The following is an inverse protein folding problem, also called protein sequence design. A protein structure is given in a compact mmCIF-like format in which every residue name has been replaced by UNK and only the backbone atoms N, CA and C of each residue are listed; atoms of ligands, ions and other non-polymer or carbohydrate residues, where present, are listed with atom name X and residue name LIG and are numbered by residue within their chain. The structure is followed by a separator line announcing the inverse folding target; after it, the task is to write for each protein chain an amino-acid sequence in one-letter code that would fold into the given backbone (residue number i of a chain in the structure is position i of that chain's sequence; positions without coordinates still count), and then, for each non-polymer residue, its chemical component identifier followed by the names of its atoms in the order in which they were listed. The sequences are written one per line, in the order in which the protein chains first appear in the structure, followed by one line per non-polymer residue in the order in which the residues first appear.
data_IF_556924072145
#
_entry.id   IF_556924072145
#
_cell.length_a   1.000
_cell.length_b   1.000
_cell.length_c   1.000
_cell.angle_alpha   90.00
_cell.angle_beta   90.00
_cell.angle_gamma   90.00
#
_symmetry.space_group_name_H-M   'P 1'
#
loop_
_entity.id
_entity.type
_entity.pdbx_description
1 polymer ?
#
# COMPACT_ATOMS: atom_id res chain seq x y z
N UNK A 1 7.91 -24.59 17.13
CA UNK A 1 6.58 -23.96 15.76
C UNK A 1 7.36 -23.58 15.14
N UNK A 2 6.91 -23.78 13.56
CA UNK A 2 7.88 -23.30 12.76
C UNK A 2 7.30 -21.54 12.41
N UNK A 3 8.24 -20.64 12.62
CA UNK A 3 7.53 -19.18 12.80
C UNK A 3 7.05 -19.34 11.18
N UNK A 4 5.57 -18.71 11.47
CA UNK A 4 4.59 -18.70 10.15
C UNK A 4 5.19 -17.25 9.80
N UNK A 5 5.82 -17.66 8.28
CA UNK A 5 6.31 -15.90 7.62
C UNK A 5 5.30 -15.84 7.14
N UNK A 6 5.01 -14.21 7.68
CA UNK A 6 3.81 -13.24 7.17
C UNK A 6 4.30 -12.30 6.07
N UNK A 7 3.63 -12.00 5.49
CA UNK A 7 3.80 -11.25 4.40
C UNK A 7 2.86 -10.10 4.64
N UNK A 8 3.61 -8.59 3.60
CA UNK A 8 2.90 -7.63 3.99
C UNK A 8 3.42 -6.53 2.58
N UNK A 9 2.79 -5.34 2.99
CA UNK A 9 2.83 -4.47 2.43
C UNK A 9 3.65 -3.14 2.62
N UNK A 10 4.78 -2.46 2.67
CA UNK A 10 5.27 -1.46 2.81
C UNK A 10 4.97 -0.55 2.01
N UNK A 11 4.90 0.63 2.35
CA UNK A 11 4.19 2.07 1.92
C UNK A 11 4.83 2.98 2.22
N UNK A 12 5.45 3.49 1.55
CA UNK A 12 6.01 4.99 1.11
C UNK A 12 5.13 6.48 0.90
N UNK A 13 4.55 6.47 1.50
CA UNK A 13 3.50 7.58 1.46
C UNK A 13 4.05 9.38 0.97
N UNK A 14 5.18 9.20 0.90
CA UNK A 14 5.93 10.63 0.82
C UNK A 14 6.28 10.74 -0.75
N UNK A 15 6.05 10.01 -1.75
CA UNK A 15 6.48 9.97 -3.31
C UNK A 15 4.82 9.87 -3.95
N UNK A 16 3.92 9.18 -3.21
CA UNK A 16 2.45 8.96 -3.50
C UNK A 16 2.19 10.24 -3.86
N UNK A 17 1.71 10.00 -5.32
CA UNK A 17 1.19 11.22 -6.03
C UNK A 17 -0.63 11.65 -6.13
N UNK A 18 -1.13 10.39 -5.74
CA UNK A 18 -2.39 10.50 -5.55
C UNK A 18 -3.18 10.10 -7.12
N UNK A 19 -2.53 9.40 -7.81
CA UNK A 19 -2.82 8.83 -9.02
C UNK A 19 -4.30 8.07 -9.26
N UNK A 20 -4.58 7.37 -8.03
CA UNK A 20 -6.06 6.33 -7.29
C UNK A 20 -5.38 5.10 -8.35
N UNK A 21 -4.29 5.01 -9.23
CA UNK A 21 -4.53 3.17 -9.75
C UNK A 21 -4.43 2.15 -8.58
N UNK A 22 -4.03 2.14 -7.54
CA UNK A 22 -3.93 1.60 -6.89
C UNK A 22 -5.25 0.82 -6.65
N UNK A 23 -6.21 1.86 -6.30
CA UNK A 23 -7.90 1.38 -6.46
C UNK A 23 -8.18 0.86 -7.43
N UNK A 24 -8.24 1.00 -8.59
CA UNK A 24 -8.86 1.02 -9.95
C UNK A 24 -7.94 -0.29 -10.59
N UNK A 25 -6.65 -0.56 -9.99
CA UNK A 25 -5.94 -1.97 -10.72
C UNK A 25 -6.65 -3.06 -9.93
N UNK A 26 -6.73 -2.54 -8.20
CA UNK A 26 -6.92 -3.69 -7.01
C UNK A 26 -8.61 -3.84 -7.41
N UNK A 27 -9.70 -3.18 -7.49
CA UNK A 27 -10.87 -3.61 -7.88
C UNK A 27 -11.22 -4.12 -9.49
N UNK A 28 -10.60 -3.75 -10.36
CA UNK A 28 -10.49 -4.91 -11.64
C UNK A 28 -9.66 -6.04 -11.41
N UNK A 29 -8.59 -6.17 -11.05
CA UNK A 29 -8.36 -7.34 -10.43
C UNK A 29 -9.31 -8.26 -10.30
N UNK A 30 -10.44 -8.03 -9.37
CA UNK A 30 -11.18 -9.06 -8.63
C UNK A 30 -12.47 -8.50 -9.22
N UNK A 31 -12.82 -7.60 -10.49
CA UNK A 31 -14.03 -7.34 -10.82
C UNK A 31 -15.47 -6.86 -9.76
N UNK A 32 -14.48 -5.89 -8.72
CA UNK A 32 -15.12 -5.66 -8.20
C UNK A 32 -16.29 -4.18 -8.62
N UNK A 33 -17.25 -3.75 -8.12
CA UNK A 33 -18.21 -2.52 -8.37
C UNK A 33 -17.00 -1.07 -8.03
N UNK A 34 -17.71 0.03 -8.39
CA UNK A 34 -17.01 1.53 -8.10
C UNK A 34 -17.54 1.98 -6.96
N UNK A 35 -16.09 2.10 -6.25
CA UNK A 35 -16.28 2.00 -4.56
C UNK A 35 -15.50 1.14 -3.31
N UNK A 36 -15.36 -0.09 -4.28
CA UNK A 36 -14.62 -1.12 -3.80
C UNK A 36 -13.63 -1.47 -4.07
N UNK A 37 -12.44 -1.28 -3.17
CA UNK A 37 -11.32 -2.00 -3.28
C UNK A 37 -10.37 -2.16 -2.12
N UNK A 38 -9.32 -3.31 -2.22
CA UNK A 38 -8.49 -2.98 -0.93
C UNK A 38 -7.79 -2.32 -0.73
N UNK A 39 -7.45 -1.28 -1.55
CA UNK A 39 -6.82 -0.19 -1.70
C UNK A 39 -7.73 0.97 -1.27
N UNK A 40 -7.21 2.29 -0.70
CA UNK A 40 -7.89 3.38 -0.76
C UNK A 40 -7.00 4.61 -0.60
N UNK A 41 -7.14 5.61 -1.32
CA UNK A 41 -6.36 6.55 -1.27
C UNK A 41 -6.89 7.47 -0.49
N UNK A 42 -6.38 8.34 0.53
CA UNK A 42 -6.87 9.31 1.74
C UNK A 42 -6.48 10.89 0.87
N UNK A 43 -7.10 11.51 0.60
CA UNK A 43 -6.28 13.15 0.25
C UNK A 43 -6.38 13.50 2.14
N UNK A 44 -4.69 14.11 2.62
CA UNK A 44 -5.06 14.54 4.22
C UNK A 44 -4.08 16.35 3.90
N UNK A 45 -5.16 17.04 4.38
CA UNK A 45 -4.33 18.16 4.59
C UNK A 45 -4.28 18.31 5.88
N UNK A 46 -3.11 18.22 6.04
CA UNK A 46 -2.31 18.81 7.37
C UNK A 46 -2.17 20.45 8.03
N UNK A 47 -2.79 20.74 9.38
CA UNK A 47 -2.06 22.13 9.32
C UNK A 47 -0.54 22.24 9.84
N UNK A 48 0.26 22.86 9.60
CA UNK A 48 1.24 23.27 10.11
C UNK A 48 1.84 24.15 10.88
N UNK A 49 2.31 24.24 11.82
CA UNK A 49 2.84 26.00 12.30
C UNK A 49 2.77 26.82 11.31
N UNK A 50 2.96 28.07 11.43
CA UNK A 50 2.48 29.69 10.73
C UNK A 50 2.13 29.41 9.54
N UNK A 51 0.89 29.38 9.75
CA UNK A 51 -0.16 29.05 8.50
C UNK A 51 0.44 28.44 6.93
N UNK A 52 1.04 27.28 7.50
CA UNK A 52 1.48 25.88 6.50
C UNK A 52 0.24 24.81 6.45
N UNK A 53 0.28 24.58 5.04
CA UNK A 53 -0.70 23.24 4.80
C UNK A 53 0.80 22.24 4.26
N UNK A 54 -0.17 21.18 4.83
CA UNK A 54 0.75 20.28 3.99
C UNK A 54 -0.12 19.09 3.78
N UNK A 55 -0.23 19.11 2.09
CA UNK A 55 -0.94 17.79 1.26
C UNK A 55 -0.16 16.64 1.27
N UNK A 56 -0.85 15.97 1.45
CA UNK A 56 -0.14 14.08 1.40
C UNK A 56 -1.26 13.25 0.82
N UNK A 57 -1.08 12.60 -0.04
CA UNK A 57 -1.99 11.15 -0.26
C UNK A 57 -1.04 9.90 0.55
N UNK A 58 -2.34 9.40 1.30
CA UNK A 58 -1.89 8.68 1.70
C UNK A 58 -2.79 6.86 1.02
N UNK A 59 -2.18 6.36 1.02
CA UNK A 59 -2.73 4.81 0.38
C UNK A 59 -2.52 4.38 1.29
N UNK A 60 -3.92 3.08 1.37
CA UNK A 60 -3.89 2.81 3.00
C UNK A 60 -4.72 1.01 2.31
N UNK A 61 -4.05 -0.05 2.91
CA UNK A 61 -4.82 -1.18 2.51
C UNK A 61 -6.76 -1.30 3.62
N UNK A 62 -7.50 -1.44 2.65
CA UNK A 62 -8.55 -1.67 3.54
C UNK A 62 -8.91 -3.35 4.21
N UNK A 63 -10.40 -3.49 4.99
CA UNK A 63 -10.32 -4.65 4.97
C UNK A 63 -10.79 -5.74 4.03
N UNK A 64 -10.75 -5.09 2.66
CA UNK A 64 -10.76 -6.23 1.49
C UNK A 64 -9.56 -6.45 1.23
N UNK A 65 -8.43 -5.83 1.62
CA UNK A 65 -7.12 -6.43 0.76
C UNK A 65 -6.63 -7.88 1.30
N UNK A 66 -6.62 -8.65 0.85
CA UNK A 66 -6.13 -10.05 0.70
C UNK A 66 -4.34 -10.30 0.16
N UNK A 67 -3.73 -9.68 0.07
CA UNK A 67 -2.51 -9.48 -0.43
C UNK A 67 -2.77 -9.75 -2.32
N UNK A 68 -3.32 -9.61 -2.84
CA UNK A 68 -3.76 -9.89 -4.06
C UNK A 68 -3.29 -11.80 -3.92
N UNK A 69 -3.43 -12.65 -2.87
CA UNK A 69 -3.39 -13.75 -2.62
C UNK A 69 -3.27 -14.75 -4.37
N UNK A 70 -4.48 -14.78 -5.36
CA UNK A 70 -4.58 -15.44 -6.78
C UNK A 70 -3.16 -14.85 -7.07
N UNK A 71 -2.35 -13.83 -7.35
CA UNK A 71 -1.57 -12.80 -8.09
C UNK A 71 0.36 -14.03 -7.85
N UNK A 72 -0.25 -13.27 -5.85
CA UNK A 72 1.37 -13.84 -5.54
C UNK A 72 1.45 -14.90 -5.12
N UNK A 73 0.75 -16.15 -5.63
CA UNK A 73 0.60 -17.61 -5.60
C UNK A 73 1.28 -17.98 -6.93
N UNK A 74 1.30 -16.85 -8.00
CA UNK A 74 2.01 -17.19 -9.22
C UNK A 74 3.09 -16.54 -9.35
N UNK A 75 3.47 -16.11 -8.50
CA UNK A 75 4.62 -15.28 -8.63
C UNK A 75 4.93 -13.81 -8.89
N UNK A 76 3.43 -13.30 -8.96
CA UNK A 76 2.99 -12.32 -9.90
C UNK A 76 3.28 -10.73 -8.41
N UNK A 77 3.60 -10.03 -8.62
CA UNK A 77 3.51 -9.01 -7.64
C UNK A 77 1.87 -8.29 -7.61
N UNK A 78 1.28 -8.05 -5.84
CA UNK A 78 0.07 -7.63 -6.09
C UNK A 78 -0.15 -6.44 -6.88
N UNK A 79 -1.17 -6.22 -7.60
CA UNK A 79 -1.88 -5.21 -8.36
C UNK A 79 -1.57 -3.76 -8.20
N UNK A 80 -1.78 -3.40 -7.15
CA UNK A 80 -1.38 -2.27 -6.20
C UNK A 80 -0.15 -2.42 -5.82
N UNK A 81 0.96 -3.19 -6.12
CA UNK A 81 2.52 -2.71 -6.19
C UNK A 81 2.85 -2.48 -7.76
N UNK A 82 2.50 -3.36 -8.31
CA UNK A 82 2.77 -3.24 -10.19
C UNK A 82 2.16 -2.12 -10.73
N UNK A 83 1.32 -1.25 -10.49
CA UNK A 83 0.29 -0.11 -10.87
C UNK A 83 0.66 1.09 -10.14
N UNK A 84 1.82 0.63 -9.66
CA UNK A 84 2.11 2.14 -8.47
C UNK A 84 3.08 2.81 -9.47
N UNK A 85 2.39 4.47 -9.94
CA UNK A 85 3.38 4.70 -11.02
C UNK A 85 4.37 5.58 -10.16
N UNK A 86 4.49 5.61 -8.91
CA UNK A 86 5.78 6.63 -8.05
C UNK A 86 6.04 5.26 -7.46
N UNK A 87 6.39 4.11 -7.87
CA UNK A 87 7.05 2.98 -7.31
C UNK A 87 7.11 2.57 -5.21
N UNK A 88 5.95 3.36 -4.85
CA UNK A 88 5.93 3.96 -3.25
C UNK A 88 5.27 2.48 -3.21
N UNK A 89 4.83 1.29 -3.57
CA UNK A 89 4.82 0.37 -2.27
C UNK A 89 5.45 -1.18 -2.95
N UNK A 90 5.66 -1.60 -2.07
CA UNK A 90 6.21 -2.91 -1.80
C UNK A 90 5.77 -4.38 -1.15
N UNK A 91 5.98 -4.96 -1.93
CA UNK A 91 5.37 -7.18 -1.27
C UNK A 91 6.46 -7.37 -1.01
N UNK A 92 6.23 -7.99 0.32
CA UNK A 92 7.57 -9.10 0.60
C UNK A 92 7.36 -9.64 1.85
N UNK A 93 8.05 -10.24 2.82
CA UNK A 93 8.14 -10.77 4.21
C UNK A 93 8.00 -9.61 4.96
N UNK A 94 7.84 -9.58 6.23
CA UNK A 94 6.99 -8.56 7.21
C UNK A 94 9.01 -7.87 7.62
N UNK A 95 9.21 -9.10 7.98
CA UNK A 95 10.74 -9.07 8.49
C UNK A 95 11.76 -8.19 7.53
N UNK A 96 11.60 -8.63 6.39
CA UNK A 96 12.66 -8.09 5.31
C UNK A 96 12.05 -6.57 5.29
N UNK A 97 10.48 -6.24 5.21
CA UNK A 97 10.02 -5.12 4.79
C UNK A 97 10.45 -4.26 6.11
N UNK A 98 10.17 -4.91 7.22
CA UNK A 98 10.81 -4.11 8.46
C UNK A 98 12.10 -3.44 8.48
N UNK A 99 12.97 -4.05 7.99
CA UNK A 99 14.40 -3.87 7.99
C UNK A 99 14.39 -2.45 6.75
N UNK A 100 14.00 -2.49 5.97
CA UNK A 100 14.06 -1.65 4.86
C UNK A 100 12.77 -0.30 5.39
N UNK A 101 11.99 -0.76 6.23
CA UNK A 101 11.54 0.48 7.17
C UNK A 101 11.76 1.41 7.93
N UNK A 102 13.00 0.61 8.26
CA UNK A 102 14.38 1.47 9.40
C UNK A 102 15.23 2.19 8.56
N UNK A 103 15.38 2.05 6.89
CA UNK A 103 16.69 2.83 6.68
C UNK A 103 16.00 4.48 5.85
N UNK A 104 14.69 4.38 5.70
CA UNK A 104 14.02 5.69 5.63
C UNK A 104 12.49 5.91 6.07
N UNK A 105 12.07 7.08 7.03
CA UNK A 105 11.63 7.46 7.64
C UNK A 105 10.10 7.56 6.98
N UNK A 106 8.92 7.79 7.17
CA UNK A 106 7.82 8.13 6.50
C UNK A 106 7.13 6.96 5.68
N UNK A 107 7.16 5.44 6.22
CA UNK A 107 6.65 4.45 5.29
C UNK A 107 6.31 3.91 6.24
N UNK A 108 4.86 3.05 5.74
CA UNK A 108 3.62 2.66 6.97
C UNK A 108 4.14 0.73 6.26
N UNK A 109 4.28 -0.15 6.91
CA UNK A 109 4.56 -1.31 7.36
C UNK A 109 2.87 -1.38 7.70
N UNK A 110 2.27 -2.18 7.05
CA UNK A 110 0.97 -2.97 6.82
C UNK A 110 0.84 -4.55 6.56
N UNK A 111 0.44 -5.06 7.49
CA UNK A 111 0.01 -6.98 7.32
C UNK A 111 -1.53 -7.04 8.01
N UNK A 112 -1.80 -7.78 7.05
CA UNK A 112 -3.42 -8.27 7.02
C UNK A 112 -2.99 -9.66 8.33
N UNK A 113 -4.33 -9.74 8.90
CA UNK A 113 -4.68 -10.50 10.26
C UNK A 113 -4.50 -11.85 9.66
#
# INVERSE_FOLDING_TARGET
MPEKVRYGLLIDYEYCTGCYACQIACAQEYGWPAGMSGMKVFEVVQSLPNDKAYLAYLPFPTELCILCAGRTKKGLEPACVKHCMAACMKYGKVEELAQEMGKKPRMVLWAPR
#
